data_IF_777302140599
#
_entry.id   IF_777302140599
#
_cell.length_a   1.000
_cell.length_b   1.000
_cell.length_c   1.000
_cell.angle_alpha   90.00
_cell.angle_beta   90.00
_cell.angle_gamma   90.00
#
_symmetry.space_group_name_H-M   'P 1'
#
loop_
_entity.id
_entity.type
_entity.pdbx_description
1 polymer ?
#
# COMPACT_ATOMS: atom_id res chain seq x y z
N UNK A 1 -1.89 21.47 -3.62
CA UNK A 1 -1.64 21.28 -2.46
C UNK A 1 -0.97 21.90 -1.43
N UNK A 2 0.14 22.74 -1.52
CA UNK A 2 0.83 23.85 -0.94
C UNK A 2 -0.37 24.82 -0.47
N UNK A 3 -1.15 25.31 -1.41
CA UNK A 3 -2.23 26.33 -1.26
C UNK A 3 -3.21 26.16 -0.33
N UNK A 4 -3.41 24.41 -0.06
CA UNK A 4 -4.35 23.98 0.61
C UNK A 4 -3.70 23.74 1.86
N UNK A 5 -2.54 23.33 2.33
CA UNK A 5 -2.23 23.69 3.23
C UNK A 5 -2.31 24.68 3.66
N UNK A 6 -1.70 25.51 3.42
CA UNK A 6 -1.85 27.04 4.01
C UNK A 6 -2.93 27.24 4.08
N UNK A 7 -3.99 27.27 3.39
CA UNK A 7 -5.56 27.27 3.86
C UNK A 7 -6.52 26.56 5.26
N UNK A 8 -5.71 25.52 5.12
CA UNK A 8 -5.80 24.74 6.40
C UNK A 8 -5.16 25.25 7.77
N UNK A 9 -3.50 25.65 7.59
CA UNK A 9 -3.00 26.63 8.24
C UNK A 9 -3.33 28.02 9.15
N UNK A 10 -4.11 28.39 8.19
CA UNK A 10 -4.95 29.98 8.18
C UNK A 10 -5.99 29.45 8.70
N UNK A 11 -6.64 28.64 8.71
CA UNK A 11 -8.04 28.47 9.48
C UNK A 11 -7.48 27.76 11.03
N UNK A 12 -6.13 26.85 11.01
CA UNK A 12 -6.29 26.63 12.18
C UNK A 12 -5.69 27.27 13.26
N UNK A 13 -4.93 28.04 12.71
CA UNK A 13 -3.89 29.38 13.44
C UNK A 13 -4.95 30.62 13.56
N UNK A 14 -5.89 30.83 13.13
CA UNK A 14 -6.37 32.21 13.37
C UNK A 14 -6.33 32.90 12.82
N UNK A 15 -4.90 32.74 12.06
CA UNK A 15 -3.91 34.46 12.12
C UNK A 15 -4.08 34.34 10.56
N UNK A 16 -4.29 35.47 9.88
CA UNK A 16 -4.71 35.84 8.55
C UNK A 16 -3.47 36.02 7.88
N UNK A 17 -2.01 36.38 8.46
CA UNK A 17 -0.80 36.43 8.34
C UNK A 17 0.48 35.50 8.89
N UNK A 18 -0.02 34.29 7.42
CA UNK A 18 0.98 32.83 7.90
C UNK A 18 1.77 33.45 6.55
N UNK A 19 2.75 33.18 6.32
CA UNK A 19 3.12 33.10 5.13
C UNK A 19 3.95 31.63 4.80
N UNK A 20 4.57 30.78 3.54
CA UNK A 20 5.08 29.98 3.17
C UNK A 20 6.05 29.42 3.97
N UNK A 21 5.47 28.68 4.97
CA UNK A 21 7.08 27.88 6.20
C UNK A 21 7.54 26.35 5.66
N UNK A 22 8.69 26.24 5.90
CA UNK A 22 9.40 24.93 5.62
C UNK A 22 8.33 23.95 6.09
N UNK A 23 7.90 23.65 7.00
CA UNK A 23 7.01 22.53 7.07
C UNK A 23 6.26 22.92 6.51
N UNK A 24 5.44 23.30 5.82
CA UNK A 24 4.41 23.61 4.62
C UNK A 24 4.61 22.79 3.17
N UNK A 25 6.16 23.63 3.14
CA UNK A 25 6.61 22.49 2.00
C UNK A 25 7.39 21.26 2.44
N UNK A 26 7.54 20.62 3.48
CA UNK A 26 7.93 19.29 3.78
C UNK A 26 6.26 18.81 3.49
N UNK A 27 5.39 19.07 4.07
CA UNK A 27 3.77 18.46 3.73
C UNK A 27 3.35 18.09 2.66
N UNK A 28 3.89 19.39 1.79
CA UNK A 28 3.49 19.09 0.25
C UNK A 28 4.83 17.78 -0.26
N UNK A 29 5.72 18.08 0.01
CA UNK A 29 6.68 16.89 -0.30
C UNK A 29 6.26 15.72 -0.15
N UNK A 30 5.88 15.53 1.07
CA UNK A 30 4.63 13.93 1.77
C UNK A 30 3.77 13.69 0.89
N UNK A 31 2.95 14.33 1.16
CA UNK A 31 1.48 14.29 0.05
C UNK A 31 1.92 13.77 -1.53
N UNK A 32 3.03 14.62 -2.13
CA UNK A 32 3.72 14.25 -3.01
C UNK A 32 4.27 12.85 -3.61
N UNK A 33 5.01 12.31 -2.19
CA UNK A 33 5.55 11.00 -2.33
C UNK A 33 4.63 9.71 -2.08
N UNK A 34 3.57 9.99 -1.23
CA UNK A 34 2.68 9.37 -1.35
C UNK A 34 1.78 8.87 -2.86
N UNK A 35 1.73 9.92 -3.24
CA UNK A 35 1.33 9.81 -4.91
C UNK A 35 2.00 9.41 -5.21
N UNK A 36 3.68 9.50 -5.58
CA UNK A 36 4.27 8.47 -6.18
C UNK A 36 4.38 7.46 -5.85
N UNK A 37 4.30 6.60 -4.93
CA UNK A 37 4.79 5.18 -4.02
C UNK A 37 3.09 4.58 -4.80
N UNK A 38 1.76 5.53 -4.61
CA UNK A 38 0.92 4.85 -4.77
C UNK A 38 0.56 4.72 -6.31
N UNK A 39 1.48 5.38 -7.32
CA UNK A 39 1.18 5.08 -8.79
C UNK A 39 1.89 4.41 -9.37
N UNK A 40 3.68 4.35 -8.82
CA UNK A 40 4.34 4.07 -9.57
C UNK A 40 5.40 2.99 -8.44
N UNK A 41 5.02 3.10 -7.55
CA UNK A 41 5.68 2.18 -5.91
C UNK A 41 7.20 2.66 -5.96
N UNK A 42 7.61 3.56 -6.25
CA UNK A 42 8.73 4.13 -6.54
C UNK A 42 9.03 5.08 -5.12
N UNK A 43 9.64 5.97 -4.22
CA UNK A 43 10.28 6.56 -3.80
C UNK A 43 10.14 7.92 -4.60
N UNK A 44 10.35 9.41 -3.93
CA UNK A 44 10.56 10.23 -4.31
C UNK A 44 12.16 10.45 -4.67
N UNK A 45 12.53 10.24 -3.70
CA UNK A 45 13.95 10.24 -4.32
C UNK A 45 14.86 9.13 -6.18
N UNK A 46 13.67 8.19 -6.09
CA UNK A 46 14.44 7.91 -7.43
C UNK A 46 14.18 8.70 -8.41
N UNK A 47 13.14 9.67 -7.98
CA UNK A 47 12.93 10.96 -9.30
C UNK A 47 14.25 11.94 -9.10
N UNK A 48 14.57 11.80 -8.63
CA UNK A 48 16.04 12.87 -7.87
C UNK A 48 15.45 14.17 -7.17
N UNK A 49 14.29 13.36 -6.25
CA UNK A 49 13.59 14.77 -5.55
C UNK A 49 14.37 14.88 -3.89
N UNK A 50 14.55 15.82 -3.09
CA UNK A 50 14.63 15.63 -1.82
C UNK A 50 13.82 14.46 -1.27
N UNK A 51 13.98 13.43 -0.36
CA UNK A 51 12.89 12.86 0.65
C UNK A 51 12.31 13.95 1.58
N UNK A 52 11.25 13.72 1.67
CA UNK A 52 10.68 14.82 2.64
C UNK A 52 10.73 13.76 4.42
N UNK A 53 10.74 14.49 5.68
CA UNK A 53 11.13 14.36 6.68
C UNK A 53 10.07 14.23 7.20
N UNK A 54 9.68 12.56 6.89
CA UNK A 54 8.57 11.97 7.94
C UNK A 54 8.38 11.65 9.55
N UNK A 55 7.42 12.65 10.27
CA UNK A 55 7.61 12.28 11.29
C UNK A 55 6.91 11.00 11.48
N UNK A 56 7.60 10.14 12.85
CA UNK A 56 7.61 8.52 12.69
C UNK A 56 6.39 7.96 12.74
N UNK A 57 5.14 8.82 13.07
CA UNK A 57 3.87 8.44 13.15
C UNK A 57 3.97 8.16 11.82
N UNK A 58 3.77 8.28 10.82
CA UNK A 58 3.42 8.68 9.64
C UNK A 58 4.20 7.14 8.55
N UNK A 59 5.34 6.85 9.22
CA UNK A 59 5.35 5.10 8.53
C UNK A 59 4.52 4.00 8.56
N UNK A 60 2.98 4.80 9.02
CA UNK A 60 2.20 3.56 8.97
C UNK A 60 2.48 2.60 7.32
N UNK A 61 3.08 1.75 7.49
CA UNK A 61 3.81 0.78 6.01
C UNK A 61 2.84 0.60 5.23
N UNK A 62 3.10 0.94 4.09
CA UNK A 62 2.21 1.73 3.18
C UNK A 62 1.98 0.39 2.32
N UNK A 63 2.64 -0.56 2.48
CA UNK A 63 2.71 -1.98 2.63
C UNK A 63 1.59 -2.93 3.32
N UNK A 64 1.35 -2.78 4.71
CA UNK A 64 0.25 -2.86 5.77
C UNK A 64 -1.22 -2.26 5.18
N UNK A 65 -0.79 -1.18 5.03
CA UNK A 65 -2.32 -0.54 4.49
C UNK A 65 -2.90 -0.78 3.25
N UNK A 66 -1.67 -1.46 1.95
CA UNK A 66 -2.11 -2.29 0.79
C UNK A 66 -2.87 -3.62 1.16
N UNK A 67 -1.96 -4.20 2.16
CA UNK A 67 -2.80 -5.48 2.69
C UNK A 67 -3.99 -5.62 3.55
N UNK A 68 -3.87 -4.07 3.76
CA UNK A 68 -5.65 -4.37 4.69
C UNK A 68 -6.53 -3.76 3.50
N UNK A 69 -6.12 -3.05 2.62
CA UNK A 69 -7.03 -3.05 1.56
C UNK A 69 -7.26 -3.51 0.10
N UNK A 70 -7.09 -5.38 0.62
CA UNK A 70 -7.37 -6.47 -0.10
C UNK A 70 -8.69 -6.29 -0.40
N UNK A 71 -9.43 -6.30 -0.94
CA UNK A 71 -11.25 -6.15 -1.25
C UNK A 71 -11.72 -7.68 -1.80
N UNK A 72 -11.78 -7.65 -0.53
CA UNK A 72 -11.90 -9.76 -0.63
C UNK A 72 -13.29 -9.66 -1.74
N UNK A 73 -14.42 -8.73 -0.96
CA UNK A 73 -15.74 -8.30 -2.11
C UNK A 73 -15.73 -8.82 -3.02
N UNK A 74 -14.66 -7.67 -3.95
CA UNK A 74 -14.19 -7.53 -5.33
C UNK A 74 -13.53 -8.53 -6.12
N UNK A 75 -12.98 -9.19 -5.23
CA UNK A 75 -11.65 -10.36 -5.62
C UNK A 75 -12.90 -12.05 -5.89
N UNK A 76 -13.78 -11.92 -5.12
CA UNK A 76 -14.78 -13.18 -4.75
C UNK A 76 -16.05 -12.40 -5.60
N UNK A 77 -16.23 -11.41 -6.68
CA UNK A 77 -17.14 -10.80 -7.38
C UNK A 77 -16.06 -11.38 -9.18
N UNK A 78 -15.08 -11.12 -8.83
CA UNK A 78 -14.06 -11.30 -9.86
C UNK A 78 -13.93 -13.05 -9.72
N UNK A 79 -14.00 -13.85 -9.08
CA UNK A 79 -14.00 -15.24 -9.14
C UNK A 79 -14.99 -15.89 -9.80
N UNK A 80 -15.89 -15.73 -8.91
CA UNK A 80 -17.49 -15.86 -9.72
C UNK A 80 -18.07 -15.41 -11.14
N UNK A 81 -17.43 -14.44 -11.85
CA UNK A 81 -17.98 -14.29 -12.76
C UNK A 81 -16.76 -14.37 -13.71
N UNK A 82 -15.50 -15.10 -13.52
CA UNK A 82 -14.21 -16.05 -14.08
C UNK A 82 -14.62 -17.30 -14.29
N UNK A 83 -15.44 -17.84 -13.28
CA UNK A 83 -15.61 -19.55 -12.70
C UNK A 83 -16.03 -20.49 -13.94
N UNK A 84 -17.43 -19.55 -14.44
CA UNK A 84 -17.90 -20.13 -15.39
C UNK A 84 -17.34 -20.12 -16.71
N UNK A 85 -16.85 -19.07 -17.03
CA UNK A 85 -15.65 -18.91 -18.29
C UNK A 85 -14.16 -19.70 -18.45
N UNK A 86 -13.75 -20.15 -17.62
CA UNK A 86 -12.72 -21.23 -17.39
C UNK A 86 -13.13 -22.43 -18.24
N UNK A 87 -11.84 -22.80 -19.19
CA UNK A 87 -12.18 -24.18 -19.54
C UNK A 87 -11.39 -25.16 -19.03
N UNK A 88 -11.49 -26.52 -19.21
CA UNK A 88 -11.17 -27.49 -18.08
C UNK A 88 -9.72 -28.12 -17.77
N UNK A 89 -9.15 -27.56 -18.78
CA UNK A 89 -7.43 -27.76 -18.71
C UNK A 89 -6.96 -26.37 -18.19
N UNK A 90 -7.32 -25.22 -17.95
CA UNK A 90 -7.38 -24.02 -17.28
C UNK A 90 -7.65 -24.53 -15.68
N UNK A 91 -8.89 -24.80 -15.19
CA UNK A 91 -9.46 -25.28 -13.94
C UNK A 91 -8.51 -26.74 -13.51
N UNK A 92 -7.89 -27.37 -14.56
CA UNK A 92 -6.95 -28.30 -13.95
C UNK A 92 -5.93 -27.48 -13.20
N UNK A 93 -5.19 -26.82 -14.05
CA UNK A 93 -3.75 -26.05 -13.89
C UNK A 93 -4.09 -24.99 -12.35
N UNK A 94 -5.30 -24.86 -12.60
CA UNK A 94 -5.24 -23.53 -10.85
C UNK A 94 -5.67 -24.68 -9.78
N UNK A 95 -6.38 -25.75 -10.11
CA UNK A 95 -6.41 -26.46 -9.24
C UNK A 95 -5.11 -27.49 -8.61
N UNK A 96 -4.39 -27.54 -9.75
CA UNK A 96 -2.90 -28.07 -9.39
C UNK A 96 -1.88 -27.29 -8.49
N UNK A 97 -1.99 -26.15 -9.34
CA UNK A 97 -1.46 -24.76 -8.58
C UNK A 97 -1.76 -24.49 -6.68
N UNK A 98 -3.03 -24.38 -6.36
CA UNK A 98 -3.38 -24.51 -5.57
C UNK A 98 -2.95 -25.29 -4.29
N UNK A 99 -3.47 -26.68 -4.44
CA UNK A 99 -2.92 -27.88 -4.11
C UNK A 99 -1.43 -28.02 -4.28
N UNK A 100 -0.47 -27.12 -4.75
CA UNK A 100 1.25 -26.83 -5.03
C UNK A 100 1.02 -26.12 -3.61
N UNK A 101 0.44 -25.10 -3.79
CA UNK A 101 1.15 -23.49 -3.05
C UNK A 101 0.08 -24.12 -1.38
N UNK A 102 -0.80 -24.85 -0.85
CA UNK A 102 -1.10 -25.61 0.20
C UNK A 102 -0.74 -26.55 0.92
N UNK A 103 0.38 -27.63 0.02
CA UNK A 103 1.05 -28.36 0.29
C UNK A 103 2.89 -27.66 0.77
N UNK A 104 2.88 -26.21 0.07
CA UNK A 104 4.04 -25.78 0.72
C UNK A 104 3.85 -24.97 2.12
N UNK A 105 2.35 -24.63 1.83
CA UNK A 105 2.13 -23.94 3.17
C UNK A 105 2.10 -25.07 4.39
N UNK A 106 2.09 -26.38 4.61
CA UNK A 106 1.93 -27.41 4.84
C UNK A 106 3.11 -27.71 5.46
N UNK A 107 4.42 -27.76 4.55
CA UNK A 107 5.63 -27.85 4.93
C UNK A 107 6.44 -26.93 5.82
N UNK A 108 5.86 -25.68 5.22
CA UNK A 108 6.08 -24.74 6.18
C UNK A 108 5.79 -24.55 8.12
N UNK A 109 4.83 -25.19 8.20
CA UNK A 109 4.36 -25.33 9.32
C UNK A 109 4.84 -26.67 9.97
N UNK A 110 5.03 -27.63 9.17
CA UNK A 110 6.07 -28.82 9.84
C UNK A 110 7.58 -28.43 9.89
N UNK A 111 8.09 -27.87 9.30
CA UNK A 111 9.53 -27.22 9.39
C UNK A 111 9.99 -26.00 10.76
N UNK A 112 8.58 -25.98 11.38
CA UNK A 112 8.88 -25.29 12.83
C UNK A 112 8.47 -26.19 14.11
N UNK A 113 8.02 -27.40 13.73
CA UNK A 113 7.87 -28.42 15.06
C UNK A 113 8.67 -28.78 14.92
N UNK A 114 9.87 -29.10 13.81
CA UNK A 114 11.15 -30.14 14.43
C UNK A 114 12.09 -29.10 14.77
N UNK A 115 12.39 -27.64 15.71
CA UNK A 115 13.20 -27.01 16.12
C UNK A 115 12.47 -26.85 17.84
N UNK A 116 11.69 -27.87 18.32
CA UNK A 116 11.23 -27.49 19.87
C UNK A 116 11.77 -29.21 20.70
N UNK A 117 12.50 -29.77 20.39
CA UNK A 117 13.06 -30.30 20.93
C UNK A 117 14.46 -30.66 21.06
#
# INVERSE_FOLDING_TARGET
MTEDILHRVKQTNQSSNIDYTPEMYNEALVLIEDLCILISNLPLNHYGMPSPDRPATDLVNSDLQREKQHNDVDLATIIANNEPLLTDEQKMFIIGLCWLLMMNKAAFFLGRTRWNR
#
